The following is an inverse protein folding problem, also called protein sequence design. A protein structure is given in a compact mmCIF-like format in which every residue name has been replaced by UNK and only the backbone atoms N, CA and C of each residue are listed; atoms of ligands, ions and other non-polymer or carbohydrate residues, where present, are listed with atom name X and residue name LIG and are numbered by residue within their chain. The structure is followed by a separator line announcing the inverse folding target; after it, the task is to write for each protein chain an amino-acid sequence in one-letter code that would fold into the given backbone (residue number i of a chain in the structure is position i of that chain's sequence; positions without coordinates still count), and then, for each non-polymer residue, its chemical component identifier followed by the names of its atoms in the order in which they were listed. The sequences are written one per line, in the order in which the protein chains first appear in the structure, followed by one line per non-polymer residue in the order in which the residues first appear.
data_IF_952386937482
#
_entry.id   IF_952386937482
#
_cell.length_a   1.000
_cell.length_b   1.000
_cell.length_c   1.000
_cell.angle_alpha   90.00
_cell.angle_beta   90.00
_cell.angle_gamma   90.00
#
_symmetry.space_group_name_H-M   'P 1'
#
loop_
_entity.id
_entity.type
_entity.pdbx_description
1 polymer ?
#
# COMPACT_ATOMS: atom_id res chain seq x y z
N UNK A 1 -14.77 47.90 -20.79
CA UNK A 1 -14.10 47.75 -22.34
C UNK A 1 -12.59 48.50 -21.74
N UNK A 2 -11.56 48.49 -22.35
CA UNK A 2 -10.06 49.13 -22.71
C UNK A 2 -9.44 47.92 -23.09
N UNK A 3 -8.74 47.60 -24.11
CA UNK A 3 -8.11 46.68 -24.34
C UNK A 3 -6.37 46.82 -24.12
N UNK A 4 -5.85 46.15 -23.68
CA UNK A 4 -4.22 46.49 -24.65
C UNK A 4 -3.99 44.91 -25.25
N UNK A 5 -2.88 45.22 -26.33
CA UNK A 5 -2.49 44.18 -27.73
C UNK A 5 -1.31 44.01 -27.37
N UNK A 6 -0.70 43.03 -27.87
CA UNK A 6 1.17 42.39 -27.91
C UNK A 6 1.88 42.90 -28.35
N UNK A 7 3.12 42.42 -28.66
CA UNK A 7 3.38 41.69 -29.47
C UNK A 7 4.06 40.43 -29.22
N UNK A 8 4.36 39.68 -29.56
CA UNK A 8 5.17 38.68 -29.83
C UNK A 8 6.63 38.42 -29.79
N UNK A 9 7.23 37.54 -29.60
CA UNK A 9 8.99 37.26 -29.73
C UNK A 9 8.98 35.48 -30.12
N UNK A 10 9.97 35.09 -30.61
CA UNK A 10 10.27 34.10 -31.67
C UNK A 10 10.59 32.77 -30.73
N UNK A 11 10.66 31.68 -31.35
CA UNK A 11 11.54 30.60 -30.99
C UNK A 11 12.90 30.52 -31.11
N UNK A 12 13.52 29.46 -31.10
CA UNK A 12 14.33 28.92 -31.88
C UNK A 12 13.79 27.43 -31.53
N UNK A 13 13.75 26.30 -32.50
CA UNK A 13 14.27 25.21 -32.47
C UNK A 13 15.67 24.37 -32.54
N UNK A 14 15.85 23.74 -31.98
CA UNK A 14 16.84 22.94 -31.79
C UNK A 14 17.26 21.59 -32.25
N UNK A 15 17.00 21.22 -33.56
CA UNK A 15 16.96 19.42 -33.96
C UNK A 15 18.25 19.06 -33.46
N UNK A 16 18.36 17.72 -33.01
CA UNK A 16 19.32 17.14 -32.59
C UNK A 16 19.22 16.07 -32.89
N UNK A 17 19.13 15.11 -34.15
CA UNK A 17 19.02 13.87 -34.00
C UNK A 17 20.35 12.96 -33.26
N UNK A 18 19.92 11.51 -32.70
CA UNK A 18 21.29 10.67 -32.24
C UNK A 18 20.42 9.39 -31.94
N UNK A 19 20.66 8.70 -33.09
CA UNK A 19 21.29 6.87 -32.89
C UNK A 19 20.45 5.99 -32.17
N UNK A 20 19.12 5.37 -33.22
CA UNK A 20 19.03 3.91 -32.66
C UNK A 20 20.45 2.87 -32.91
N UNK A 21 20.49 2.36 -31.74
CA UNK A 21 20.96 0.97 -31.57
C UNK A 21 20.34 -0.26 -31.41
N UNK A 22 19.82 -1.08 -32.17
CA UNK A 22 19.13 -2.34 -32.31
C UNK A 22 20.74 -3.00 -32.21
N UNK A 23 21.15 -3.43 -30.98
CA UNK A 23 21.89 -4.89 -31.35
C UNK A 23 20.84 -6.22 -31.17
N UNK A 24 21.37 -6.67 -32.49
CA UNK A 24 20.66 -7.92 -33.36
C UNK A 24 20.95 -8.90 -32.38
N UNK A 25 19.71 -9.89 -32.58
CA UNK A 25 19.16 -11.50 -32.58
C UNK A 25 20.51 -11.89 -33.16
N UNK A 26 21.63 -12.42 -33.17
CA UNK A 26 22.36 -13.53 -33.27
C UNK A 26 22.69 -14.85 -33.38
N UNK A 27 21.58 -15.58 -33.50
CA UNK A 27 21.52 -17.22 -33.22
C UNK A 27 22.68 -17.47 -34.12
N UNK A 28 24.07 -18.00 -34.05
CA UNK A 28 24.76 -18.88 -34.95
C UNK A 28 23.95 -20.01 -34.55
N UNK A 29 23.74 -21.31 -35.69
CA UNK A 29 23.43 -22.30 -35.64
C UNK A 29 24.51 -22.70 -36.27
N UNK A 30 25.37 -23.47 -35.79
CA UNK A 30 26.50 -24.09 -36.44
C UNK A 30 26.11 -25.72 -36.05
N UNK A 31 26.05 -26.60 -37.01
CA UNK A 31 25.61 -28.00 -37.17
C UNK A 31 26.75 -29.15 -36.81
N UNK A 32 26.10 -30.21 -36.07
CA UNK A 32 27.37 -31.33 -36.49
C UNK A 32 27.84 -31.93 -34.79
N UNK A 33 27.09 -32.46 -34.20
CA UNK A 33 27.78 -33.65 -33.67
C UNK A 33 28.61 -33.63 -32.43
N UNK A 34 27.42 -34.18 -31.56
CA UNK A 34 27.70 -34.31 -29.50
C UNK A 34 26.80 -34.57 -28.82
N UNK A 35 26.73 -35.77 -28.32
CA UNK A 35 25.34 -36.27 -27.82
C UNK A 35 25.29 -35.03 -26.59
N UNK A 36 23.77 -34.48 -26.88
CA UNK A 36 23.12 -34.03 -25.69
C UNK A 36 22.60 -34.60 -24.48
N UNK A 37 23.53 -34.09 -23.77
CA UNK A 37 23.32 -34.49 -22.35
C UNK A 37 21.91 -34.13 -21.98
N UNK A 38 20.81 -34.48 -20.69
CA UNK A 38 19.95 -33.28 -20.29
C UNK A 38 19.87 -32.12 -20.38
N UNK A 39 19.61 -30.73 -20.68
CA UNK A 39 19.50 -29.51 -20.26
C UNK A 39 19.76 -29.43 -18.90
N UNK A 40 20.82 -29.05 -18.39
CA UNK A 40 20.84 -28.73 -16.76
C UNK A 40 19.55 -27.82 -16.33
N UNK A 41 19.17 -28.51 -15.30
CA UNK A 41 17.77 -27.33 -14.92
C UNK A 41 18.20 -25.86 -15.02
N UNK A 42 17.73 -24.53 -15.27
CA UNK A 42 18.05 -23.84 -15.15
C UNK A 42 17.34 -23.10 -14.15
N UNK A 43 18.09 -22.99 -12.99
CA UNK A 43 17.33 -22.54 -11.90
C UNK A 43 17.08 -21.02 -11.99
N UNK A 44 15.75 -20.32 -11.73
CA UNK A 44 15.78 -19.27 -11.94
C UNK A 44 15.79 -18.97 -10.25
N UNK A 45 16.51 -17.76 -10.13
CA UNK A 45 16.71 -17.67 -8.35
C UNK A 45 15.35 -17.76 -7.84
N UNK A 46 14.89 -18.44 -6.61
CA UNK A 46 13.76 -18.37 -6.16
C UNK A 46 13.76 -17.12 -5.09
N UNK A 47 12.64 -16.20 -5.18
CA UNK A 47 12.89 -15.37 -4.49
C UNK A 47 12.51 -15.53 -3.30
N UNK A 48 13.65 -14.71 -2.02
CA UNK A 48 13.12 -14.93 -0.63
C UNK A 48 11.82 -13.96 -0.21
N UNK A 49 10.79 -14.41 0.18
CA UNK A 49 9.63 -13.29 0.08
C UNK A 49 9.74 -13.03 1.91
N UNK A 50 10.56 -13.92 2.34
CA UNK A 50 10.67 -13.56 3.73
C UNK A 50 11.51 -12.91 4.40
N UNK A 51 13.25 -12.82 3.81
CA UNK A 51 14.17 -12.02 3.50
C UNK A 51 13.62 -10.35 2.86
N UNK A 52 12.49 -10.54 2.09
CA UNK A 52 12.30 -9.15 1.70
C UNK A 52 11.14 -8.57 2.52
N UNK A 53 10.88 -9.25 3.12
CA UNK A 53 9.33 -8.79 3.67
C UNK A 53 10.23 -8.05 5.23
N UNK A 54 11.27 -8.88 5.71
CA UNK A 54 12.16 -8.43 6.86
C UNK A 54 12.72 -6.89 6.72
N UNK A 55 13.04 -6.78 5.56
CA UNK A 55 14.13 -5.68 4.85
C UNK A 55 13.11 -4.37 4.74
N UNK A 56 12.20 -4.94 4.50
CA UNK A 56 10.70 -4.20 4.44
C UNK A 56 10.69 -3.27 5.39
N UNK A 57 10.34 -4.37 6.80
CA UNK A 57 9.91 -4.05 7.72
C UNK A 57 10.77 -3.01 8.38
N UNK A 58 12.47 -3.42 8.14
CA UNK A 58 13.77 -2.83 8.59
C UNK A 58 13.65 -1.40 7.88
N UNK A 59 13.00 -1.23 7.12
CA UNK A 59 13.05 0.79 5.89
C UNK A 59 11.90 1.08 6.85
N UNK A 60 11.12 0.67 7.48
CA UNK A 60 9.71 0.96 8.03
C UNK A 60 10.37 1.39 9.38
N UNK A 61 11.12 0.96 10.09
CA UNK A 61 11.45 1.03 11.36
C UNK A 61 12.28 2.41 11.29
N UNK A 62 13.03 2.46 10.57
CA UNK A 62 13.96 3.40 10.18
C UNK A 62 13.05 4.73 9.88
N UNK A 63 12.34 4.80 9.18
CA UNK A 63 11.24 5.61 9.01
C UNK A 63 9.87 6.72 10.20
N UNK A 64 10.08 5.33 10.78
CA UNK A 64 8.72 5.84 12.24
C UNK A 64 9.85 4.80 13.59
N UNK A 65 10.58 5.32 13.86
CA UNK A 65 11.49 5.24 14.88
C UNK A 65 10.75 4.65 16.38
N UNK A 66 9.66 6.08 16.10
CA UNK A 66 9.04 6.18 17.60
C UNK A 66 7.66 4.70 17.53
N UNK A 67 7.25 4.55 16.17
CA UNK A 67 6.18 3.36 16.05
C UNK A 67 7.20 1.91 16.06
N UNK A 68 8.11 1.85 15.85
CA UNK A 68 9.06 0.68 15.70
C UNK A 68 9.74 0.58 17.27
N UNK A 69 9.68 1.46 18.24
CA UNK A 69 9.96 1.04 19.73
C UNK A 69 8.61 0.52 20.54
N UNK A 70 7.75 1.74 20.27
CA UNK A 70 6.69 0.72 20.68
C UNK A 70 6.27 -0.64 20.24
N UNK A 71 6.44 -0.87 19.04
CA UNK A 71 6.04 -2.31 18.77
C UNK A 71 7.10 -3.08 18.51
N UNK A 72 8.30 -3.10 19.45
CA UNK A 72 9.42 -4.18 19.37
C UNK A 72 8.91 -5.28 19.94
N UNK A 73 8.34 -5.66 20.87
CA UNK A 73 8.54 -6.93 21.66
C UNK A 73 7.31 -7.65 21.04
N UNK A 74 7.02 -7.25 19.95
CA UNK A 74 5.47 -7.34 18.92
C UNK A 74 5.98 -8.54 18.27
N UNK A 75 7.44 -8.52 17.55
CA UNK A 75 7.82 -8.94 16.48
C UNK A 75 9.16 -10.05 16.75
N UNK A 76 9.41 -9.90 18.21
CA UNK A 76 10.12 -11.29 18.66
C UNK A 76 9.94 -12.32 17.87
N UNK A 77 10.24 -13.13 17.52
CA UNK A 77 9.71 -14.70 17.32
C UNK A 77 9.78 -15.26 19.02
N UNK A 78 8.45 -14.91 19.33
CA UNK A 78 8.41 -16.10 20.64
C UNK A 78 8.94 -17.70 20.11
N UNK A 79 9.76 -18.40 20.87
CA UNK A 79 9.54 -19.76 20.92
C UNK A 79 8.54 -20.44 21.39
N UNK A 80 7.47 -20.57 20.13
CA UNK A 80 6.10 -20.70 20.15
C UNK A 80 5.81 -21.63 19.25
N UNK A 81 6.13 -23.34 19.69
CA UNK A 81 6.29 -24.17 18.36
C UNK A 81 4.94 -23.96 17.41
N UNK A 82 5.34 -23.68 16.18
CA UNK A 82 4.60 -23.30 15.03
C UNK A 82 2.96 -24.33 15.24
N UNK A 83 1.80 -23.67 15.75
CA UNK A 83 0.56 -24.43 15.63
C UNK A 83 0.71 -24.51 14.18
N UNK A 84 0.32 -26.06 13.38
CA UNK A 84 0.13 -26.50 12.37
C UNK A 84 -1.07 -25.44 11.84
N UNK A 85 -1.51 -25.22 10.56
CA UNK A 85 -2.00 -23.88 9.75
C UNK A 85 -3.12 -25.34 9.61
N UNK A 86 -4.22 -24.95 10.71
CA UNK A 86 -5.43 -25.53 11.27
C UNK A 86 -6.22 -24.36 10.71
N UNK A 87 -5.74 -23.96 9.04
CA UNK A 87 -6.87 -23.89 8.32
C UNK A 87 -8.05 -24.30 8.54
N UNK A 88 -9.34 -24.09 9.20
CA UNK A 88 -10.86 -24.61 9.67
C UNK A 88 -11.25 -23.31 8.67
N UNK A 89 -11.80 -23.44 7.29
CA UNK A 89 -12.29 -23.00 6.90
C UNK A 89 -13.23 -21.98 8.39
N UNK A 90 -13.58 -20.48 8.64
CA UNK A 90 -13.59 -19.87 9.73
C UNK A 90 -15.67 -20.50 9.45
N UNK A 91 -16.12 -21.14 10.62
CA UNK A 91 -16.91 -21.68 10.17
C UNK A 91 -18.18 -21.10 9.78
N UNK A 92 -18.50 -21.64 8.87
CA UNK A 92 -19.56 -21.05 7.86
C UNK A 92 -20.53 -20.80 8.64
N UNK A 93 -21.48 -19.69 8.45
CA UNK A 93 -22.34 -19.97 9.07
C UNK A 93 -24.02 -20.66 9.02
N UNK A 94 -23.84 -21.10 9.63
CA UNK A 94 -25.07 -22.62 10.33
C UNK A 94 -26.36 -22.05 10.05
N UNK A 95 -26.59 -20.95 10.27
CA UNK A 95 -27.80 -19.87 9.52
C UNK A 95 -27.55 -19.92 7.42
N UNK A 96 -28.32 -20.98 6.99
CA UNK A 96 -28.09 -20.37 5.81
C UNK A 96 -28.17 -19.01 5.14
N UNK A 97 -29.01 -18.05 5.54
CA UNK A 97 -29.32 -17.02 5.08
C UNK A 97 -27.69 -16.02 5.77
N UNK A 98 -27.31 -16.17 6.69
CA UNK A 98 -25.98 -15.51 7.12
C UNK A 98 -24.52 -16.10 5.97
N UNK A 99 -24.85 -17.72 5.61
CA UNK A 99 -24.25 -18.48 5.10
C UNK A 99 -23.91 -17.02 3.21
N UNK A 100 -25.56 -17.46 2.96
CA UNK A 100 -25.48 -16.44 1.34
C UNK A 100 -25.12 -14.90 1.88
N UNK A 101 -25.32 -14.41 2.86
CA UNK A 101 -24.78 -13.09 3.26
C UNK A 101 -23.18 -12.92 3.11
N UNK A 102 -22.65 -14.24 3.66
CA UNK A 102 -20.73 -13.94 3.91
C UNK A 102 -20.64 -14.32 2.38
N UNK A 103 -21.25 -15.10 1.34
CA UNK A 103 -20.44 -15.58 0.28
C UNK A 103 -20.73 -14.10 -0.83
N UNK A 104 -22.05 -13.69 -0.74
CA UNK A 104 -22.34 -12.12 -0.92
C UNK A 104 -21.10 -10.80 -0.70
N UNK A 105 -20.35 -11.06 0.20
CA UNK A 105 -19.85 -10.07 0.99
C UNK A 105 -18.00 -10.58 0.60
N UNK A 106 -17.87 -11.75 0.58
CA UNK A 106 -16.61 -12.66 0.19
C UNK A 106 -15.58 -11.58 -0.31
N UNK A 107 -15.78 -10.55 -1.32
CA UNK A 107 -15.27 -9.35 -1.68
C UNK A 107 -14.73 -8.81 -0.85
N UNK A 108 -14.83 -8.12 -0.02
CA UNK A 108 -14.65 -7.45 1.75
C UNK A 108 -13.63 -8.45 2.37
N UNK A 109 -13.76 -9.34 2.21
CA UNK A 109 -12.28 -10.29 2.72
C UNK A 109 -10.90 -9.30 3.13
N UNK A 110 -10.48 -9.00 4.26
CA UNK A 110 -8.93 -8.44 4.65
C UNK A 110 -8.53 -9.95 4.27
N UNK A 111 -7.15 -9.36 4.09
CA UNK A 111 -5.95 -10.21 4.88
C UNK A 111 -5.82 -10.15 6.28
N UNK A 112 -5.21 -11.50 7.21
CA UNK A 112 -5.26 -11.28 8.61
C UNK A 112 -3.82 -10.25 8.59
N UNK A 113 -4.03 -9.47 9.56
CA UNK A 113 -3.12 -9.14 10.22
C UNK A 113 -2.27 -9.78 11.30
N UNK A 114 -0.98 -10.09 11.40
CA UNK A 114 0.00 -10.79 12.45
C UNK A 114 0.19 -9.95 13.30
N UNK A 115 0.77 -10.17 14.43
CA UNK A 115 0.40 -9.04 15.58
C UNK A 115 1.36 -8.12 15.74
N UNK A 116 2.68 -8.21 14.78
CA UNK A 116 4.13 -6.99 14.72
C UNK A 116 3.31 -5.96 13.81
N UNK A 117 2.04 -6.66 12.64
CA UNK A 117 1.56 -5.43 11.80
C UNK A 117 0.40 -5.34 12.38
N UNK A 118 -0.15 -5.68 13.10
CA UNK A 118 -1.09 -5.30 13.72
C UNK A 118 -1.13 -3.61 14.75
N UNK A 119 0.46 -4.42 15.91
CA UNK A 119 1.03 -3.05 16.37
C UNK A 119 0.90 -1.77 15.52
N UNK A 120 1.70 -2.05 14.76
CA UNK A 120 2.26 -0.50 13.73
C UNK A 120 1.09 -0.21 13.05
N UNK A 121 -0.11 -1.37 12.70
CA UNK A 121 -0.96 0.02 11.83
C UNK A 121 -1.80 0.33 13.32
N UNK A 122 -1.94 0.00 14.16
CA UNK A 122 -2.73 0.35 15.31
C UNK A 122 -2.06 1.46 16.07
N UNK A 123 -0.69 1.80 15.61
CA UNK A 123 0.30 2.81 16.03
C UNK A 123 -0.01 4.25 15.12
N UNK A 124 0.09 3.47 13.93
CA UNK A 124 -0.53 5.12 12.78
C UNK A 124 -1.55 5.34 12.90
N UNK A 125 -2.36 4.38 12.89
CA UNK A 125 -3.82 5.07 13.19
C UNK A 125 -4.13 6.28 13.97
N UNK A 126 -3.41 5.63 15.48
CA UNK A 126 -3.44 6.56 16.25
C UNK A 126 -2.51 7.93 16.22
N UNK A 127 -1.36 7.33 15.61
CA UNK A 127 -0.61 8.81 15.12
C UNK A 127 -1.48 9.78 13.94
N UNK A 128 -1.97 9.26 13.25
CA UNK A 128 -2.85 10.25 12.49
C UNK A 128 -3.92 10.51 13.31
N UNK A 129 -4.88 10.02 13.88
CA UNK A 129 -5.49 10.24 14.91
C UNK A 129 -5.19 11.96 15.45
N UNK A 130 -4.21 11.35 16.09
CA UNK A 130 -3.72 12.30 16.85
C UNK A 130 -3.59 13.88 16.37
N UNK A 131 -2.54 13.70 15.08
CA UNK A 131 -2.67 15.03 14.01
C UNK A 131 -4.03 15.53 13.77
N UNK A 132 -5.08 14.68 13.32
CA UNK A 132 -5.99 15.36 12.95
C UNK A 132 -6.99 15.60 14.04
N UNK A 133 -6.78 15.63 15.51
CA UNK A 133 -7.78 16.05 16.86
C UNK A 133 -6.97 17.02 17.27
N UNK A 134 -5.50 16.87 17.20
CA UNK A 134 -4.60 17.78 18.04
C UNK A 134 -4.31 19.23 17.49
N UNK A 135 -4.82 19.52 16.25
CA UNK A 135 -4.66 20.89 15.82
C UNK A 135 -3.26 20.91 15.13
N UNK A 136 -3.02 20.57 14.22
CA UNK A 136 -1.20 21.09 13.31
C UNK A 136 -1.11 22.36 13.24
N UNK A 137 -0.09 22.34 14.41
CA UNK A 137 0.57 23.94 14.80
C UNK A 137 -0.74 24.75 14.85
N UNK A 138 -1.95 25.16 14.99
CA UNK A 138 -2.88 26.18 15.32
C UNK A 138 -3.67 26.29 14.29
N UNK A 139 -3.49 25.51 13.31
CA UNK A 139 -4.16 25.62 11.67
C UNK A 139 -5.95 24.95 11.88
N UNK A 140 -6.00 24.07 13.12
CA UNK A 140 -7.46 23.27 13.57
C UNK A 140 -7.15 21.86 12.77
N UNK A 141 -8.43 21.18 12.62
CA UNK A 141 -8.55 20.09 11.82
C UNK A 141 -8.62 20.46 10.56
N UNK A 142 -8.28 19.78 9.34
CA UNK A 142 -8.08 19.91 7.72
C UNK A 142 -10.12 20.10 7.40
N UNK A 143 -10.01 20.41 6.79
CA UNK A 143 -11.48 20.64 6.37
C UNK A 143 -11.63 20.41 5.08
N UNK A 144 -10.31 20.45 4.21
CA UNK A 144 -10.51 20.03 2.81
C UNK A 144 -9.76 18.64 2.48
N UNK A 145 -9.91 18.04 1.29
CA UNK A 145 -9.27 16.93 0.54
C UNK A 145 -7.41 17.06 0.46
N UNK A 146 -7.12 18.51 -0.03
CA UNK A 146 -5.77 18.89 -0.23
C UNK A 146 -5.25 19.32 1.39
N UNK A 147 -5.53 19.79 2.01
CA UNK A 147 -5.45 20.37 3.40
C UNK A 147 -4.82 18.92 4.38
N UNK A 148 -5.68 17.93 3.83
CA UNK A 148 -5.80 16.64 4.53
C UNK A 148 -4.61 15.82 3.86
N UNK A 149 -4.64 15.86 2.34
CA UNK A 149 -3.52 15.62 1.48
C UNK A 149 -2.17 15.76 2.16
N UNK A 150 -2.19 17.30 2.40
CA UNK A 150 -0.81 17.86 3.30
C UNK A 150 -0.26 17.83 4.14
N UNK A 151 -1.35 17.45 5.30
CA UNK A 151 -0.89 16.82 6.57
C UNK A 151 -0.74 15.18 6.49
N UNK A 152 -1.36 14.35 5.85
CA UNK A 152 -0.89 12.97 5.85
C UNK A 152 0.81 13.39 5.73
N UNK A 153 0.58 13.76 4.05
CA UNK A 153 2.76 14.11 3.11
C UNK A 153 3.04 14.56 4.59
N UNK A 154 2.58 15.46 5.06
CA UNK A 154 3.84 16.09 6.47
C UNK A 154 4.41 14.71 7.71
N UNK A 155 3.23 13.92 7.76
CA UNK A 155 3.71 13.07 8.57
C UNK A 155 4.18 12.00 7.95
N UNK A 156 4.66 11.78 6.87
CA UNK A 156 5.31 11.13 6.08
C UNK A 156 4.63 9.91 5.13
N UNK A 157 3.52 10.47 5.13
CA UNK A 157 3.02 8.85 4.53
C UNK A 157 2.78 9.52 3.25
N UNK A 158 2.77 8.27 1.86
CA UNK A 158 2.66 8.58 0.63
C UNK A 158 0.90 7.80 0.27
N UNK A 159 0.93 8.05 -0.67
CA UNK A 159 -0.44 7.85 -1.58
C UNK A 159 -0.49 6.56 -2.41
N UNK A 160 0.84 6.18 -2.80
CA UNK A 160 1.25 4.87 -4.44
C UNK A 160 -0.25 4.27 -4.17
N UNK A 161 -0.58 3.78 -2.82
CA UNK A 161 -1.82 2.92 -3.13
C UNK A 161 -3.11 3.21 -2.13
N UNK A 162 -3.83 4.02 -2.53
CA UNK A 162 -4.97 4.71 -2.21
C UNK A 162 -4.99 6.53 -2.18
N UNK A 163 -5.61 7.44 -1.48
CA UNK A 163 -6.17 8.59 -1.71
C UNK A 163 -6.73 9.23 -0.69
N UNK A 164 -7.30 10.35 -0.79
CA UNK A 164 -7.81 11.57 -0.28
C UNK A 164 -9.14 11.38 -1.14
N UNK A 165 -10.03 11.14 -0.27
CA UNK A 165 -11.67 11.45 -1.48
C UNK A 165 -12.17 12.48 -0.39
N UNK A 166 -13.29 12.92 -1.01
CA UNK A 166 -14.43 13.44 -0.10
C UNK A 166 -14.89 14.95 -1.05
N UNK A 167 -16.51 14.75 -0.81
CA UNK A 167 -17.37 15.92 -1.36
C UNK A 167 -17.27 16.79 -0.34
N UNK A 168 -17.41 18.09 0.16
CA UNK A 168 -16.71 19.24 0.92
C UNK A 168 -16.70 18.96 2.80
N UNK A 169 -16.71 19.63 3.18
CA UNK A 169 -15.95 19.85 4.50
C UNK A 169 -16.62 18.73 5.45
N UNK A 170 -17.37 18.23 4.97
CA UNK A 170 -17.99 16.86 6.04
C UNK A 170 -17.77 15.27 5.71
N UNK A 171 -17.21 15.40 4.27
CA UNK A 171 -17.03 14.07 4.39
C UNK A 171 -15.51 13.65 3.41
N UNK A 172 -14.80 14.12 4.47
CA UNK A 172 -13.01 14.06 4.11
C UNK A 172 -12.91 12.68 4.35
N UNK A 173 -12.06 11.51 3.52
CA UNK A 173 -11.96 10.28 3.86
C UNK A 173 -10.58 10.08 3.24
N UNK A 174 -9.74 9.13 3.55
CA UNK A 174 -8.38 8.62 3.71
C UNK A 174 -8.30 6.95 3.45
N UNK A 175 -7.68 7.08 2.42
CA UNK A 175 -7.08 5.63 2.29
C UNK A 175 -5.25 5.64 2.30
N UNK A 176 -4.57 4.99 2.97
CA UNK A 176 -2.90 4.33 2.69
C UNK A 176 -2.73 3.38 3.19
N UNK A 177 -1.55 3.16 2.25
CA UNK A 177 -0.80 1.96 2.86
C UNK A 177 0.29 2.15 3.63
N UNK A 178 0.49 1.95 4.97
CA UNK A 178 2.20 2.18 5.79
C UNK A 178 3.23 1.53 4.92
N UNK A 179 3.70 2.73 4.70
CA UNK A 179 5.33 2.35 4.02
C UNK A 179 5.72 1.02 4.31
N UNK A 180 6.18 0.01 3.99
CA UNK A 180 7.01 -0.79 3.98
C UNK A 180 6.50 -2.19 4.78
N UNK A 181 5.91 -2.19 5.82
CA UNK A 181 4.89 -2.90 6.74
C UNK A 181 3.92 -3.62 6.63
N UNK A 182 2.68 -2.90 5.36
CA UNK A 182 2.30 -4.29 4.84
C UNK A 182 0.25 -3.49 5.60
N UNK A 183 0.47 -3.39 6.33
CA UNK A 183 -0.87 -2.53 6.94
C UNK A 183 -1.51 -1.65 6.28
N UNK A 184 -3.12 -1.58 5.82
CA UNK A 184 -3.72 -0.23 5.33
C UNK A 184 -4.09 0.64 6.51
N UNK A 185 -4.09 1.90 6.47
CA UNK A 185 -5.22 2.61 7.52
C UNK A 185 -5.92 3.21 6.37
N UNK A 186 -7.18 3.46 7.01
CA UNK A 186 -8.35 3.91 6.36
C UNK A 186 -9.07 4.82 7.29
N UNK A 187 -9.37 6.41 7.10
CA UNK A 187 -10.19 7.24 7.80
C UNK A 187 -11.20 7.87 7.54
N UNK A 188 -11.94 8.52 8.18
CA UNK A 188 -12.80 9.62 7.95
C UNK A 188 -13.01 10.69 8.98
N UNK A 189 -13.05 11.82 8.70
CA UNK A 189 -13.70 13.16 8.73
C UNK A 189 -14.67 13.07 9.57
N UNK A 190 -14.98 13.14 10.11
CA UNK A 190 -16.41 13.67 11.06
C UNK A 190 -16.57 13.77 12.44
N UNK A 191 -17.59 13.84 13.00
CA UNK A 191 -17.62 13.66 14.30
C UNK A 191 -18.34 12.51 14.85
N UNK A 192 -17.63 11.38 15.73
CA UNK A 192 -16.13 11.14 15.75
C UNK A 192 -15.32 10.88 14.66
N UNK A 193 -13.76 11.61 14.82
CA UNK A 193 -12.84 10.79 13.94
C UNK A 193 -12.68 9.41 14.22
N UNK A 194 -12.89 9.03 12.77
CA UNK A 194 -12.12 7.31 13.15
C UNK A 194 -11.43 7.59 12.06
N UNK A 195 -10.29 7.03 13.03
CA UNK A 195 -9.28 5.96 11.50
C UNK A 195 -8.66 4.31 11.99
N UNK A 196 -8.44 3.59 11.37
CA UNK A 196 -8.96 1.92 11.51
C UNK A 196 -7.50 1.83 10.83
N UNK A 197 -6.95 1.01 11.48
CA UNK A 197 -5.86 0.20 10.65
C UNK A 197 -6.93 -1.66 10.32
N UNK A 198 -6.16 -1.99 9.08
CA UNK A 198 -6.56 -3.17 8.44
C UNK A 198 -5.82 -3.64 7.30
N UNK A 199 -6.22 -5.02 7.27
CA UNK A 199 -5.02 -5.75 6.11
C UNK A 199 -5.77 -5.25 4.77
N UNK A 200 -4.65 -5.57 3.62
CA UNK A 200 -5.23 -5.25 2.24
C UNK A 200 -6.47 -6.53 2.25
N UNK A 201 -7.54 -5.68 1.53
CA UNK A 201 -8.94 -6.22 0.88
C UNK A 201 -7.98 -7.42 -0.44
N UNK A 202 -8.32 -8.80 0.14
CA UNK A 202 -8.34 -9.73 -1.17
C UNK A 202 -8.57 -9.07 -3.23
N UNK A 203 -9.30 -8.87 -3.43
CA UNK A 203 -9.17 -8.08 -4.69
C UNK A 203 -8.97 -6.53 -4.79
N UNK A 204 -8.62 -5.65 -3.80
CA UNK A 204 -8.67 -3.73 -3.43
C UNK A 204 -7.27 -3.49 -2.96
N UNK A 205 -6.39 -4.12 -2.83
CA UNK A 205 -5.48 -3.95 -1.72
C UNK A 205 -5.68 -2.94 -0.37
N UNK A 206 -5.32 -1.55 -0.74
CA UNK A 206 -6.22 -1.01 0.46
C UNK A 206 -7.16 -0.59 0.15
N UNK A 207 -7.53 -0.40 -0.83
CA UNK A 207 -9.34 0.41 -0.98
C UNK A 207 -10.28 -0.92 -1.36
N UNK A 208 -11.44 0.02 -0.24
CA UNK A 208 -12.28 -1.28 0.07
C UNK A 208 -13.19 -1.19 -1.73
N UNK A 209 -13.30 -2.64 -1.59
CA UNK A 209 -13.56 -2.72 -3.19
C UNK A 209 -15.26 -2.77 -2.78
N UNK A 210 -15.83 -2.12 -4.39
CA UNK A 210 -17.29 -1.48 -4.27
C UNK A 210 -18.10 -2.19 -4.82
N UNK A 211 -18.82 -3.12 -4.23
CA UNK A 211 -19.93 -3.98 -4.96
C UNK A 211 -20.15 -5.51 -5.01
N UNK A 212 -20.63 -6.46 -4.70
CA UNK A 212 -20.80 -7.81 -4.80
C UNK A 212 -21.68 -8.07 -6.49
N UNK A 213 -21.31 -8.68 -7.07
CA UNK A 213 -22.43 -9.33 -8.12
C UNK A 213 -23.60 -9.36 -7.99
#
# INVERSE_FOLDING_TARGET
MTHRSTPAAALPLLLAAGLLALTGCGTKVAGAGGAQGPPAPSVTPSVDYAAQAAAAVARHDKLFPEIAARCADQGAPKTTETPAATGAPGALPTDPEAGKYAENHAYKQQAELGPAARCRGDAHAARIRAALTGGSGGKGAPHTVDELRALLMGLGYGFDSGGVYGSGSVNVSFVLSVPESGPCVTGRLGPPVSVKAHGVYVEGGCLEPRGGH
#
